data_IF_347094837142
#
_entry.id   IF_347094837142
#
_cell.length_a   1.000
_cell.length_b   1.000
_cell.length_c   1.000
_cell.angle_alpha   90.00
_cell.angle_beta   90.00
_cell.angle_gamma   90.00
#
_symmetry.space_group_name_H-M   'P 1'
#
loop_
_entity.id
_entity.type
_entity.pdbx_description
1 polymer ?
#
# COMPACT_ATOMS: atom_id res chain seq x y z
N UNK A 1 18.60 37.36 -22.09
CA UNK A 1 17.71 36.33 -21.79
C UNK A 1 18.61 34.69 -21.82
N UNK A 2 19.46 34.74 -23.54
CA UNK A 2 20.23 33.45 -23.74
C UNK A 2 20.99 33.30 -22.48
N UNK A 3 21.84 33.97 -21.64
CA UNK A 3 22.34 33.85 -20.17
C UNK A 3 21.61 33.34 -19.39
N UNK A 4 20.42 33.62 -18.96
CA UNK A 4 19.32 33.53 -17.85
C UNK A 4 19.02 31.90 -17.89
N UNK A 5 18.62 31.51 -19.57
CA UNK A 5 18.04 30.78 -19.88
C UNK A 5 19.88 29.42 -19.29
N UNK A 6 21.08 29.39 -20.28
CA UNK A 6 21.54 29.00 -20.23
C UNK A 6 21.84 28.28 -18.24
N UNK A 7 21.89 29.61 -17.43
CA UNK A 7 21.86 29.58 -16.09
C UNK A 7 20.92 28.65 -15.25
N UNK A 8 19.68 28.79 -16.26
CA UNK A 8 18.55 28.41 -15.38
C UNK A 8 18.51 26.49 -15.82
N UNK A 9 19.31 25.92 -16.94
CA UNK A 9 19.60 25.07 -17.17
C UNK A 9 20.59 24.41 -16.29
N UNK A 10 22.18 25.20 -16.13
CA UNK A 10 23.15 24.90 -15.70
C UNK A 10 22.32 23.97 -14.12
N UNK A 11 21.54 25.17 -13.21
CA UNK A 11 21.46 24.71 -11.82
C UNK A 11 20.40 23.53 -12.02
N UNK A 12 19.43 23.91 -13.10
CA UNK A 12 18.52 22.30 -13.03
C UNK A 12 19.44 20.75 -13.33
N UNK A 13 20.11 21.10 -14.33
CA UNK A 13 21.39 19.24 -14.36
C UNK A 13 22.18 19.30 -13.14
N UNK A 14 22.78 20.56 -12.01
CA UNK A 14 23.63 20.30 -10.65
C UNK A 14 22.46 19.29 -10.31
N UNK A 15 21.28 20.14 -10.12
CA UNK A 15 20.56 19.51 -8.83
C UNK A 15 20.34 17.91 -9.14
N UNK A 16 20.06 17.78 -10.64
CA UNK A 16 19.68 16.33 -10.76
C UNK A 16 20.47 15.69 -10.57
N UNK A 17 22.04 15.95 -10.90
CA UNK A 17 22.91 15.17 -11.04
C UNK A 17 23.44 15.11 -8.88
N UNK A 18 23.74 16.05 -8.81
CA UNK A 18 24.20 16.46 -7.06
C UNK A 18 23.06 15.87 -6.37
N UNK A 19 21.83 15.93 -6.69
CA UNK A 19 20.57 16.23 -5.45
C UNK A 19 19.87 14.36 -5.82
N UNK A 20 19.34 14.65 -6.94
CA UNK A 20 18.15 13.54 -7.39
C UNK A 20 18.51 12.24 -7.74
N UNK A 21 19.64 12.34 -7.96
CA UNK A 21 20.43 10.89 -8.64
C UNK A 21 20.61 10.55 -7.45
N UNK A 22 21.08 10.95 -6.23
CA UNK A 22 21.83 9.57 -5.12
C UNK A 22 20.59 9.43 -4.20
N UNK A 23 19.50 10.57 -4.58
CA UNK A 23 18.27 9.95 -3.68
C UNK A 23 17.52 8.95 -3.60
N UNK A 24 17.29 9.35 -5.58
CA UNK A 24 16.18 8.38 -6.04
C UNK A 24 17.14 6.97 -6.34
N UNK A 25 18.19 6.24 -6.21
CA UNK A 25 19.01 5.71 -6.38
C UNK A 25 19.23 4.92 -4.66
N UNK A 26 19.54 5.97 -3.97
CA UNK A 26 18.94 4.87 -2.57
C UNK A 26 17.89 4.48 -2.42
N UNK A 27 16.50 5.89 -2.89
CA UNK A 27 15.70 5.02 -2.26
C UNK A 27 15.17 3.64 -3.01
N UNK A 28 15.51 3.77 -4.45
CA UNK A 28 15.15 2.70 -5.09
C UNK A 28 15.89 1.22 -4.94
N UNK A 29 16.99 0.98 -4.31
CA UNK A 29 17.65 0.19 -3.48
C UNK A 29 16.76 -0.32 -2.33
N UNK A 30 16.19 0.70 -1.41
CA UNK A 30 16.03 0.43 0.09
C UNK A 30 14.18 0.33 -0.65
N UNK A 31 13.64 -0.17 -1.42
CA UNK A 31 12.27 -0.26 -2.05
C UNK A 31 12.06 -1.79 -2.55
N UNK A 32 13.14 -1.67 -3.51
CA UNK A 32 13.71 -2.78 -4.62
C UNK A 32 14.16 -4.26 -4.20
N UNK A 33 15.25 -3.68 -3.38
CA UNK A 33 16.06 -4.84 -2.72
C UNK A 33 17.26 -4.75 -3.79
N UNK A 34 18.27 -5.23 -2.96
CA UNK A 34 19.96 -5.66 -3.92
C UNK A 34 19.76 -6.15 -5.42
N UNK A 35 19.04 -6.98 -5.43
CA UNK A 35 19.29 -7.47 -7.14
C UNK A 35 18.54 -6.90 -7.91
N UNK A 36 17.28 -5.87 -7.69
CA UNK A 36 16.51 -5.21 -8.54
C UNK A 36 17.17 -3.80 -8.81
N UNK A 37 18.44 -3.80 -7.63
CA UNK A 37 18.96 -2.56 -7.94
C UNK A 37 20.29 -2.56 -8.52
N UNK A 38 20.98 -4.06 -9.18
CA UNK A 38 22.31 -4.81 -9.66
C UNK A 38 21.66 -4.15 -11.63
N UNK A 39 20.21 -4.40 -11.49
CA UNK A 39 19.56 -4.89 -13.01
C UNK A 39 19.02 -3.51 -13.50
N UNK A 40 18.51 -2.66 -12.76
CA UNK A 40 17.66 -1.26 -12.93
C UNK A 40 18.39 -0.46 -12.21
N UNK A 41 19.23 -0.19 -11.05
CA UNK A 41 18.88 0.63 -10.41
C UNK A 41 19.74 2.03 -10.76
N UNK A 42 20.68 1.87 -11.76
CA UNK A 42 21.16 2.83 -13.05
C UNK A 42 20.32 3.24 -13.81
N UNK A 43 18.93 2.98 -14.49
CA UNK A 43 17.95 3.37 -15.15
C UNK A 43 17.08 4.08 -14.53
N UNK A 44 16.04 3.27 -13.40
CA UNK A 44 15.02 4.21 -13.37
C UNK A 44 15.25 5.26 -12.28
N UNK A 45 16.88 5.02 -11.58
CA UNK A 45 16.91 6.40 -10.83
C UNK A 45 16.76 7.76 -11.72
N UNK A 46 17.99 7.14 -12.46
CA UNK A 46 18.31 8.42 -13.32
C UNK A 46 17.39 8.89 -14.28
N UNK A 47 16.57 8.30 -14.36
CA UNK A 47 14.94 8.89 -15.28
C UNK A 47 14.37 9.78 -14.35
N UNK A 48 14.13 9.13 -12.93
CA UNK A 48 13.63 10.34 -11.94
C UNK A 48 14.41 11.17 -11.65
N UNK A 49 15.43 11.33 -11.73
CA UNK A 49 16.21 11.86 -11.62
C UNK A 49 15.92 13.30 -12.74
N UNK A 50 16.44 12.89 -14.04
CA UNK A 50 15.60 13.34 -15.35
C UNK A 50 14.80 14.00 -15.34
N UNK A 51 13.36 14.13 -14.63
CA UNK A 51 12.43 14.36 -14.07
C UNK A 51 11.97 14.66 -12.88
N UNK A 52 13.00 15.48 -12.13
CA UNK A 52 12.44 15.44 -11.03
C UNK A 52 11.20 17.03 -10.31
N UNK A 53 11.74 17.63 -11.23
CA UNK A 53 10.58 18.74 -10.59
C UNK A 53 9.35 18.37 -10.75
N UNK A 54 9.21 17.19 -11.60
CA UNK A 54 7.54 16.64 -11.95
C UNK A 54 7.17 15.99 -10.84
N UNK A 55 8.17 15.66 -9.64
CA UNK A 55 8.04 14.80 -8.19
C UNK A 55 7.91 15.43 -7.34
N UNK A 56 8.87 16.94 -7.71
CA UNK A 56 8.65 17.44 -6.88
C UNK A 56 7.62 19.01 -6.32
N UNK A 57 7.20 19.19 -7.59
CA UNK A 57 6.25 20.23 -8.15
C UNK A 57 4.61 19.76 -8.37
N UNK A 58 4.74 18.53 -8.89
CA UNK A 58 3.53 17.80 -8.73
C UNK A 58 2.93 17.55 -7.33
N UNK A 59 1.59 17.85 -7.05
CA UNK A 59 0.81 17.31 -5.50
C UNK A 59 1.12 15.70 -5.65
N UNK A 60 1.98 15.11 -4.58
CA UNK A 60 1.82 13.80 -4.35
C UNK A 60 0.04 13.38 -4.72
N UNK A 61 0.61 12.18 -5.98
CA UNK A 61 -0.89 11.62 -6.82
C UNK A 61 -1.51 11.32 -5.25
N UNK A 62 -2.96 11.56 -5.66
CA UNK A 62 -3.62 10.60 -4.17
C UNK A 62 -3.47 9.44 -4.16
N UNK A 63 -2.39 8.77 -4.81
CA UNK A 63 -2.28 7.39 -4.37
C UNK A 63 -1.00 6.79 -3.93
N UNK A 64 0.15 7.86 -3.07
CA UNK A 64 0.97 8.44 -2.41
C UNK A 64 0.40 8.65 -0.88
N UNK A 65 -0.85 8.77 -0.96
CA UNK A 65 -1.55 9.08 0.58
C UNK A 65 -2.55 7.80 0.66
N UNK A 66 -2.92 6.82 -0.20
CA UNK A 66 -2.96 5.42 0.25
C UNK A 66 -1.58 5.00 1.79
N UNK A 67 -2.47 5.52 2.73
CA UNK A 67 -1.77 5.36 3.75
C UNK A 67 -0.71 3.70 3.48
N UNK A 68 0.51 3.73 3.97
CA UNK A 68 1.45 2.67 3.83
C UNK A 68 0.44 1.70 4.92
N UNK A 69 -0.17 2.06 5.90
CA UNK A 69 -0.44 1.20 7.03
C UNK A 69 -1.76 0.55 6.36
N UNK A 70 -2.89 1.07 5.03
CA UNK A 70 -4.01 0.36 4.43
C UNK A 70 -3.63 -0.76 3.38
N UNK A 71 -2.30 -0.21 2.56
CA UNK A 71 -1.81 -1.27 1.90
C UNK A 71 -0.64 -2.74 2.56
N UNK A 72 0.19 -2.11 3.77
CA UNK A 72 0.28 -3.29 4.59
C UNK A 72 -0.71 -3.94 5.43
N UNK A 73 -1.94 -3.60 5.49
CA UNK A 73 -3.22 -4.65 6.27
C UNK A 73 -3.54 -5.51 5.31
N UNK A 74 -4.06 -4.58 4.11
CA UNK A 74 -4.53 -5.81 2.98
C UNK A 74 -3.15 -6.99 2.63
N UNK A 75 -2.33 -6.81 2.55
CA UNK A 75 -1.32 -7.52 2.24
C UNK A 75 -0.89 -8.84 3.38
N UNK A 76 -1.14 -7.82 4.42
CA UNK A 76 -1.33 -9.68 5.64
C UNK A 76 -2.55 -10.40 5.60
N UNK A 77 -3.03 -9.53 5.20
CA UNK A 77 -4.38 -10.39 5.22
C UNK A 77 -4.79 -11.19 4.06
N UNK A 78 -3.91 -10.77 2.70
CA UNK A 78 -3.63 -11.74 1.85
C UNK A 78 -2.48 -12.69 2.00
N UNK A 79 -1.57 -12.27 2.58
CA UNK A 79 -0.74 -13.60 3.46
C UNK A 79 -1.63 -14.18 3.88
N UNK A 80 -2.35 -13.92 4.91
CA UNK A 80 -3.39 -14.90 5.73
C UNK A 80 -4.12 -15.97 5.16
N UNK A 81 -4.63 -15.24 3.97
CA UNK A 81 -5.40 -15.88 2.93
C UNK A 81 -5.33 -16.86 2.50
N UNK A 82 -3.78 -16.81 2.01
CA UNK A 82 -2.84 -17.61 1.51
C UNK A 82 -2.82 -19.02 1.90
N UNK A 83 -2.66 -18.77 2.88
CA UNK A 83 -2.45 -20.25 4.03
C UNK A 83 -3.63 -21.15 4.35
N UNK A 84 -4.82 -20.88 4.00
CA UNK A 84 -5.59 -21.56 3.91
C UNK A 84 -5.36 -22.56 3.03
N UNK A 85 -4.94 -21.95 1.59
CA UNK A 85 -4.34 -23.49 0.55
C UNK A 85 -3.71 -24.51 0.83
N UNK A 86 -3.31 -23.96 2.16
CA UNK A 86 -1.87 -25.55 2.47
C UNK A 86 -2.25 -26.48 2.31
N UNK A 87 -2.47 -27.83 2.43
CA UNK A 87 -2.36 -29.21 1.56
C UNK A 87 -3.26 -29.14 3.95
N UNK A 88 -2.30 -29.28 4.74
CA UNK A 88 -2.66 -29.08 5.95
C UNK A 88 -2.70 -27.90 7.03
N UNK A 89 -3.77 -28.05 7.56
CA UNK A 89 -4.22 -26.68 8.18
C UNK A 89 -3.71 -27.25 9.67
N UNK A 90 -2.60 -27.27 10.02
CA UNK A 90 -2.16 -27.97 10.93
C UNK A 90 -1.72 -26.49 11.94
N UNK A 91 -1.69 -26.73 13.70
CA UNK A 91 -1.50 -25.65 14.54
C UNK A 91 -0.21 -25.08 14.04
N UNK A 92 0.91 -24.98 13.30
CA UNK A 92 1.69 -23.85 13.05
C UNK A 92 1.13 -23.17 12.09
N UNK A 93 0.61 -23.43 11.40
CA UNK A 93 0.30 -22.63 9.90
C UNK A 93 -1.08 -21.72 10.58
N UNK A 94 -2.19 -21.98 11.48
CA UNK A 94 -3.09 -21.52 12.20
C UNK A 94 -2.69 -20.52 13.12
N UNK A 95 -1.34 -20.59 13.85
CA UNK A 95 -0.71 -19.08 14.74
C UNK A 95 0.02 -18.31 13.73
N UNK A 96 0.20 -19.11 12.74
CA UNK A 96 0.86 -17.98 11.23
C UNK A 96 -0.35 -17.19 10.73
N UNK A 97 -1.25 -17.25 10.62
CA UNK A 97 -2.64 -17.11 10.23
C UNK A 97 -2.95 -15.78 11.57
N UNK A 98 -2.91 -16.33 12.34
CA UNK A 98 -3.42 -15.08 13.69
C UNK A 98 -2.09 -14.04 13.62
N UNK A 99 -0.75 -14.35 13.56
CA UNK A 99 0.36 -13.45 13.43
C UNK A 99 -0.16 -12.04 12.38
N UNK A 100 -0.33 -12.61 11.48
CA UNK A 100 -0.85 -12.19 10.39
C UNK A 100 -2.17 -10.76 10.07
N UNK A 101 -3.43 -12.17 10.65
CA UNK A 101 -4.20 -11.40 10.78
C UNK A 101 -4.16 -10.09 12.26
N UNK A 102 -3.29 -10.30 12.98
CA UNK A 102 -2.98 -9.19 14.06
C UNK A 102 -2.16 -8.30 13.60
N UNK A 103 -1.46 -8.50 13.11
CA UNK A 103 -0.51 -7.37 12.22
C UNK A 103 -1.47 -6.78 10.72
N UNK A 104 -2.37 -7.03 10.09
CA UNK A 104 -3.06 -6.74 9.28
C UNK A 104 -4.44 -5.66 10.09
N UNK A 105 -4.40 -6.04 11.11
CA UNK A 105 -6.06 -5.42 12.30
C UNK A 105 -4.70 -4.18 12.81
N UNK A 106 -3.51 -4.43 13.93
CA UNK A 106 -2.60 -3.23 13.84
C UNK A 106 -2.22 -1.88 12.69
N UNK A 107 -2.03 -2.62 11.75
CA UNK A 107 -1.36 -1.50 10.94
C UNK A 107 -3.30 -1.02 10.24
N UNK A 108 -4.04 -1.53 9.95
CA UNK A 108 -5.55 -1.49 9.63
C UNK A 108 -5.98 -0.13 10.35
N UNK A 109 -5.85 0.01 12.12
CA UNK A 109 -6.25 0.67 12.79
C UNK A 109 -5.56 1.99 13.21
N UNK A 110 -4.26 2.41 12.00
CA UNK A 110 -3.69 3.51 11.91
C UNK A 110 -3.87 3.95 10.72
N UNK A 111 -5.02 3.53 9.88
CA UNK A 111 -5.59 4.36 8.38
C UNK A 111 -6.27 5.29 8.94
N UNK A 112 -6.18 6.61 7.96
CA UNK A 112 -6.96 7.67 8.09
C UNK A 112 -8.30 7.14 7.20
N UNK A 113 -9.20 7.34 7.45
CA UNK A 113 -10.60 6.91 6.80
C UNK A 113 -10.68 8.20 6.36
N UNK A 114 -10.54 9.19 6.63
CA UNK A 114 -11.27 10.77 5.97
C UNK A 114 -10.07 10.49 5.08
N UNK A 115 -9.10 10.52 4.88
CA UNK A 115 -7.79 10.39 3.32
C UNK A 115 -8.40 9.33 2.84
N UNK A 116 -8.86 8.18 2.94
CA UNK A 116 -9.33 6.90 2.17
C UNK A 116 -11.05 7.45 1.36
N UNK A 117 -11.50 8.08 2.06
CA UNK A 117 -12.96 8.50 1.32
C UNK A 117 -12.91 9.65 0.98
N UNK A 118 -11.53 10.46 0.86
CA UNK A 118 -10.90 11.58 -0.23
C UNK A 118 -10.89 10.99 -1.48
N UNK A 119 -10.08 10.26 -1.45
CA UNK A 119 -9.98 9.29 -2.35
C UNK A 119 -10.82 8.57 -3.05
N UNK A 120 -11.78 8.03 -2.39
CA UNK A 120 -13.23 7.20 -3.36
C UNK A 120 -14.05 7.51 -2.18
N UNK A 121 -15.52 7.77 -2.51
CA UNK A 121 -16.07 7.95 -1.81
C UNK A 121 -16.82 6.42 -1.40
N UNK A 122 -16.67 6.56 0.04
CA UNK A 122 -16.91 4.88 1.07
C UNK A 122 -16.28 4.24 1.19
N UNK A 123 -14.47 4.41 0.41
CA UNK A 123 -13.63 3.57 0.44
C UNK A 123 -13.23 3.26 2.33
N UNK A 124 -12.82 3.82 3.19
CA UNK A 124 -12.61 4.21 4.60
C UNK A 124 -13.66 3.78 5.30
N UNK A 125 -14.79 4.32 4.72
CA UNK A 125 -16.35 3.26 5.48
C UNK A 125 -16.33 2.23 5.21
N UNK A 126 -16.05 1.45 4.10
CA UNK A 126 -16.33 0.16 4.05
C UNK A 126 -14.85 -0.35 4.36
N UNK A 127 -14.18 0.38 4.43
CA UNK A 127 -12.56 -0.38 5.22
C UNK A 127 -13.01 -0.55 6.56
N UNK A 128 -13.59 0.34 7.39
CA UNK A 128 -13.71 -0.06 8.55
C UNK A 128 -14.45 -1.11 9.19
N UNK A 129 -15.40 -0.74 8.35
CA UNK A 129 -17.40 -1.22 8.44
C UNK A 129 -17.28 -2.74 8.39
N UNK A 130 -16.42 -3.48 6.82
CA UNK A 130 -16.61 -4.61 6.97
C UNK A 130 -15.13 -5.49 6.76
N UNK A 131 -14.07 -4.61 6.36
CA UNK A 131 -12.87 -4.88 6.32
C UNK A 131 -12.10 -5.30 8.01
N UNK A 132 -12.16 -4.55 8.48
CA UNK A 132 -11.64 -4.35 10.26
C UNK A 132 -12.40 -4.96 11.02
N UNK A 133 -13.68 -4.69 10.79
CA UNK A 133 -14.65 -5.32 11.81
C UNK A 133 -15.11 -6.78 11.50
N UNK A 134 -13.99 -6.86 10.01
CA UNK A 134 -14.62 -8.37 9.78
C UNK A 134 -12.93 -9.38 10.03
N UNK A 135 -12.23 -8.45 10.57
CA UNK A 135 -11.05 -9.20 10.61
C UNK A 135 -10.70 -9.25 12.53
N UNK A 136 -11.81 -8.34 13.25
CA UNK A 136 -11.95 -8.55 14.69
C UNK A 136 -12.41 -9.28 15.19
N UNK A 137 -13.73 -9.72 14.15
CA UNK A 137 -14.65 -10.83 14.53
C UNK A 137 -13.96 -12.06 14.52
N UNK A 138 -13.50 -12.36 13.19
CA UNK A 138 -12.94 -13.29 12.74
C UNK A 138 -11.14 -13.59 13.96
N UNK A 139 -10.52 -12.95 14.38
CA UNK A 139 -9.57 -13.39 15.08
C UNK A 139 -10.24 -13.27 16.15
N UNK A 140 -10.86 -12.84 17.10
CA UNK A 140 -12.06 -12.79 18.35
C UNK A 140 -12.98 -14.08 18.09
N UNK A 141 -12.89 -14.35 17.16
CA UNK A 141 -13.99 -15.93 17.18
C UNK A 141 -12.83 -17.34 16.98
N UNK A 142 -11.49 -16.87 16.54
CA UNK A 142 -10.49 -17.75 16.88
C UNK A 142 -9.82 -18.29 18.09
N UNK A 143 -9.56 -16.72 18.59
CA UNK A 143 -9.19 -16.80 20.33
C UNK A 143 -10.06 -17.55 21.01
N UNK A 144 -11.25 -17.54 21.07
CA UNK A 144 -12.36 -17.50 22.02
C UNK A 144 -12.82 -19.26 21.46
N UNK A 145 -12.35 -19.79 20.31
CA UNK A 145 -12.94 -20.70 19.66
C UNK A 145 -14.50 -20.54 19.47
N UNK A 146 -15.16 -19.61 19.27
CA UNK A 146 -16.53 -18.95 18.62
C UNK A 146 -16.51 -19.03 17.90
N UNK A 147 -17.08 -19.90 16.70
CA UNK A 147 -17.61 -20.02 15.61
C UNK A 147 -18.42 -19.20 15.02
N UNK A 148 -19.49 -19.38 15.75
CA UNK A 148 -20.70 -17.97 15.57
C UNK A 148 -19.66 -15.91 15.22
N UNK A 149 -18.40 -15.84 15.70
CA UNK A 149 -17.95 -14.48 15.76
C UNK A 149 -16.97 -15.04 14.30
N UNK A 150 -16.16 -16.28 14.17
CA UNK A 150 -15.59 -16.62 12.89
C UNK A 150 -16.86 -16.50 11.43
N UNK A 151 -17.60 -16.90 11.74
CA UNK A 151 -19.05 -17.10 10.73
C UNK A 151 -19.30 -15.40 10.53
N UNK A 152 -19.44 -14.99 11.30
CA UNK A 152 -19.87 -13.26 11.04
C UNK A 152 -18.29 -12.29 10.89
N UNK A 153 -17.64 -12.52 11.54
CA UNK A 153 -16.31 -12.06 10.42
C UNK A 153 -15.88 -12.38 9.11
N UNK A 154 -16.45 -13.60 8.85
CA UNK A 154 -15.77 -14.16 7.57
C UNK A 154 -16.75 -13.34 6.38
N UNK A 155 -18.38 -13.38 6.82
CA UNK A 155 -19.20 -12.39 5.77
C UNK A 155 -19.39 -11.03 6.14
N UNK A 156 -18.30 -10.10 6.89
CA UNK A 156 -17.87 -8.84 6.13
C UNK A 156 -16.69 -8.85 5.72
N UNK A 157 -15.94 -9.85 5.79
CA UNK A 157 -14.57 -10.36 4.61
C UNK A 157 -15.27 -10.18 3.13
N UNK A 158 -15.95 -11.18 3.14
CA UNK A 158 -16.88 -11.42 2.28
C UNK A 158 -17.11 -10.26 1.47
N UNK A 159 -18.35 -9.30 2.20
CA UNK A 159 -18.91 -7.87 1.50
C UNK A 159 -17.59 -6.68 1.48
N UNK A 160 -16.21 -7.51 2.32
CA UNK A 160 -15.30 -6.11 1.78
C UNK A 160 -14.82 -6.80 0.18
N UNK A 161 -14.78 -7.89 0.26
CA UNK A 161 -14.19 -8.55 -0.72
C UNK A 161 -15.00 -7.93 -1.86
N UNK A 162 -16.13 -8.40 -1.99
CA UNK A 162 -16.67 -8.27 -3.28
C UNK A 162 -16.93 -6.40 -3.43
N UNK A 163 -17.13 -5.42 -2.63
CA UNK A 163 -17.31 -4.28 -2.67
C UNK A 163 -15.94 -3.79 -3.12
N UNK A 164 -15.09 -3.88 -2.71
CA UNK A 164 -13.57 -3.76 -3.15
C UNK A 164 -13.31 -3.87 -4.48
N UNK A 165 -13.54 -5.10 -5.01
CA UNK A 165 -13.02 -5.73 -5.85
C UNK A 165 -14.03 -5.43 -7.37
N UNK A 166 -15.30 -4.85 -7.18
CA UNK A 166 -16.35 -4.11 -7.77
C UNK A 166 -16.05 -2.69 -7.85
N UNK A 167 -14.88 -2.29 -7.10
CA UNK A 167 -14.60 -0.83 -7.39
C UNK A 167 -13.60 -0.27 -7.39
N UNK A 168 -12.39 -1.35 -7.13
CA UNK A 168 -10.84 -1.31 -7.31
C UNK A 168 -10.22 -0.22 -8.79
N UNK A 169 -10.69 -0.91 -9.61
CA UNK A 169 -10.57 0.12 -10.95
C UNK A 169 -10.84 1.92 -10.95
N UNK A 170 -11.92 1.88 -10.34
CA UNK A 170 -12.28 3.65 -10.06
C UNK A 170 -11.01 3.84 -8.71
N UNK A 171 -11.50 2.86 -7.39
CA UNK A 171 -10.16 3.49 -6.63
C UNK A 171 -9.04 3.96 -7.45
N UNK A 172 -8.41 3.02 -8.02
CA UNK A 172 -7.13 2.99 -8.50
C UNK A 172 -7.15 4.63 -9.42
N UNK A 173 -8.18 4.93 -10.43
CA UNK A 173 -8.16 6.38 -11.35
C UNK A 173 -8.77 7.13 -10.26
N UNK A 174 -9.29 7.27 -9.26
CA UNK A 174 -9.33 8.30 -8.57
C UNK A 174 -8.26 8.50 -7.53
N UNK A 175 -7.36 7.89 -7.21
CA UNK A 175 -5.98 7.75 -6.92
C UNK A 175 -4.95 8.43 -7.52
N UNK A 176 -5.31 7.99 -9.25
CA UNK A 176 -4.12 8.16 -10.02
C UNK A 176 -4.20 9.91 -10.88
N UNK A 177 -5.17 10.32 -10.24
CA UNK A 177 -6.22 11.43 -11.37
C UNK A 177 -6.04 11.35 -12.57
N UNK A 178 -5.85 10.17 -13.64
CA UNK A 178 -6.55 9.90 -14.49
C UNK A 178 -7.73 8.89 -14.91
#
# INVERSE_FOLDING_TARGET
MKRILELAFLVYVALAILVFTPYYNWQYAKTNGFLRWITLGQIVPTMKAAIWPYYVLSPAPKSKLISVHFVNSLNYSNQAAMLTYEKDLGKETLIKMFGLFESALSEGRQVDLNALNEIYPQLGNNFKANYLNGLELLNGGFRNSDNGQMTRGQNLLDTWHSWYTANVENIRKSATGL
#
